data_IF_747002546201
#
_entry.id   IF_747002546201
#
_cell.length_a   1.000
_cell.length_b   1.000
_cell.length_c   1.000
_cell.angle_alpha   90.00
_cell.angle_beta   90.00
_cell.angle_gamma   90.00
#
_symmetry.space_group_name_H-M   'P 1'
#
loop_
_entity.id
_entity.type
_entity.pdbx_description
1 polymer ?
#
# COMPACT_ATOMS: atom_id res chain seq x y z
N UNK A 1 -1.16 8.99 11.52
CA UNK A 1 -0.81 8.02 11.79
C UNK A 1 -1.19 6.89 10.88
N UNK A 2 -1.92 6.42 10.21
CA UNK A 2 -2.26 5.48 9.18
C UNK A 2 -1.58 5.27 7.94
N UNK A 3 -1.23 6.74 7.41
CA UNK A 3 -0.42 6.91 5.84
C UNK A 3 0.78 6.18 6.14
N UNK A 4 1.02 6.31 7.45
CA UNK A 4 2.88 6.28 7.87
C UNK A 4 2.90 4.73 8.09
N UNK A 5 1.12 3.82 8.17
CA UNK A 5 1.75 2.98 8.81
C UNK A 5 1.41 1.85 7.26
N UNK A 6 0.50 2.25 6.79
CA UNK A 6 0.59 1.89 5.39
C UNK A 6 2.16 2.31 4.34
N UNK A 7 2.74 3.44 4.66
CA UNK A 7 4.03 3.33 3.58
C UNK A 7 5.08 2.40 4.36
N UNK A 8 4.99 2.39 5.57
CA UNK A 8 5.56 1.54 6.57
C UNK A 8 5.51 0.05 6.39
N UNK A 9 4.27 -0.92 6.14
CA UNK A 9 3.83 -1.80 5.54
C UNK A 9 4.54 -2.38 3.98
N UNK A 10 4.53 -1.31 2.95
CA UNK A 10 4.98 -0.94 1.71
C UNK A 10 6.25 -1.42 1.40
N UNK A 11 7.05 -0.75 2.63
CA UNK A 11 8.22 -0.84 2.75
C UNK A 11 8.88 -1.52 3.26
N UNK A 12 8.46 -2.36 3.81
CA UNK A 12 8.89 -3.83 4.35
C UNK A 12 8.74 -4.85 3.56
N UNK A 13 7.57 -4.82 2.70
CA UNK A 13 6.92 -6.02 1.65
C UNK A 13 8.57 -5.61 0.69
N UNK A 14 8.72 -4.55 0.24
CA UNK A 14 10.12 -4.75 -0.23
C UNK A 14 11.26 -4.61 0.08
N UNK A 15 11.51 -4.63 1.26
CA UNK A 15 12.21 -5.07 1.82
C UNK A 15 12.51 -7.07 1.88
N UNK A 16 11.10 -7.29 2.10
CA UNK A 16 11.20 -8.97 2.39
C UNK A 16 11.60 -9.09 0.69
N UNK A 17 11.61 -8.70 -0.46
CA UNK A 17 11.20 -8.91 -1.42
C UNK A 17 12.80 -9.04 -1.90
N UNK A 18 13.78 -8.22 -1.30
CA UNK A 18 14.62 -7.75 -1.62
C UNK A 18 15.52 -8.34 -0.59
N UNK A 19 15.43 -8.78 0.57
CA UNK A 19 15.72 -9.99 1.20
C UNK A 19 15.37 -11.61 0.36
N UNK A 20 14.98 -11.66 -0.53
CA UNK A 20 14.65 -12.95 -0.95
C UNK A 20 13.62 -13.50 -0.04
N UNK A 21 12.81 -13.35 0.39
CA UNK A 21 11.87 -13.85 1.66
C UNK A 21 10.82 -13.86 0.57
N UNK A 22 10.42 -13.01 -0.50
CA UNK A 22 9.11 -13.04 -1.32
C UNK A 22 9.94 -13.74 -2.62
N UNK A 23 9.19 -14.56 -3.24
CA UNK A 23 9.15 -14.81 -4.87
C UNK A 23 8.93 -13.38 -5.59
N UNK A 24 10.02 -13.02 -6.08
CA UNK A 24 9.60 -11.95 -7.35
C UNK A 24 9.93 -12.32 -8.69
N UNK A 25 9.37 -11.78 -9.87
CA UNK A 25 9.77 -12.18 -11.28
C UNK A 25 10.67 -11.27 -11.69
N UNK A 26 11.91 -11.26 -12.47
CA UNK A 26 12.55 -10.54 -13.08
C UNK A 26 12.65 -9.25 -13.52
N UNK A 27 10.73 -9.04 -13.98
CA UNK A 27 10.29 -7.99 -14.52
C UNK A 27 9.46 -6.90 -13.13
N UNK A 28 9.37 -7.75 -11.77
CA UNK A 28 9.35 -6.79 -10.78
C UNK A 28 9.77 -6.24 -9.98
N UNK A 29 9.18 -4.91 -10.01
CA UNK A 29 10.04 -4.12 -8.88
C UNK A 29 10.27 -4.65 -7.52
N UNK A 30 9.28 -5.78 -6.90
CA UNK A 30 9.79 -6.10 -5.77
C UNK A 30 8.52 -5.21 -5.15
N UNK A 31 7.61 -3.94 -5.10
CA UNK A 31 6.73 -3.93 -4.54
C UNK A 31 5.59 -4.82 -4.54
N UNK A 32 4.45 -4.70 -3.77
CA UNK A 32 3.17 -5.40 -3.32
C UNK A 32 2.48 -5.35 -4.47
N UNK A 33 1.96 -6.05 -5.56
CA UNK A 33 0.88 -6.09 -6.24
C UNK A 33 -0.37 -5.00 -5.90
N UNK A 34 -0.75 -5.64 -5.20
CA UNK A 34 -2.40 -4.60 -4.22
C UNK A 34 -2.06 -4.01 -2.89
N UNK A 35 -2.96 -3.66 -2.33
CA UNK A 35 -2.85 -3.20 -0.73
C UNK A 35 -3.23 -5.10 0.27
N UNK A 36 -3.71 -5.36 -0.56
CA UNK A 36 -4.59 -6.74 0.02
C UNK A 36 -3.70 -7.70 0.52
N UNK A 37 -2.68 -7.92 -0.06
CA UNK A 37 -1.31 -9.01 -0.22
C UNK A 37 -0.60 -8.33 1.11
N UNK A 38 -0.77 -7.16 1.82
CA UNK A 38 0.13 -6.59 3.06
C UNK A 38 -1.01 -7.41 4.02
N UNK A 39 -1.85 -7.63 4.10
CA UNK A 39 -2.90 -8.49 5.11
C UNK A 39 -3.11 -10.46 4.87
N UNK A 40 -3.05 -10.49 3.41
CA UNK A 40 -3.36 -12.08 2.87
C UNK A 40 -1.90 -12.82 3.54
N UNK A 41 -0.72 -12.03 3.41
CA UNK A 41 0.82 -11.96 3.55
C UNK A 41 0.86 -12.95 2.32
N UNK A 42 2.46 -12.66 2.29
CA UNK A 42 3.41 -13.21 0.99
C UNK A 42 4.09 -14.46 1.17
N UNK A 43 3.90 -15.84 0.87
CA UNK A 43 4.72 -16.82 0.97
C UNK A 43 6.55 -16.88 1.37
N UNK A 44 6.99 -16.95 2.53
CA UNK A 44 8.13 -16.74 2.81
C UNK A 44 9.29 -18.29 2.26
N UNK A 45 9.82 -17.74 1.20
CA UNK A 45 10.99 -18.87 0.73
C UNK A 45 12.14 -18.82 1.69
N UNK A 46 12.31 -18.25 2.44
CA UNK A 46 13.51 -18.55 3.62
C UNK A 46 13.01 -19.37 4.96
N UNK A 47 11.52 -19.66 4.75
CA UNK A 47 11.23 -20.72 5.96
C UNK A 47 11.10 -21.63 5.20
N UNK A 48 11.21 -22.87 6.17
CA UNK A 48 10.99 -24.28 5.61
C UNK A 48 9.77 -24.42 5.85
N UNK A 49 9.16 -24.32 6.53
CA UNK A 49 7.49 -24.22 6.63
C UNK A 49 6.71 -23.40 5.16
N UNK A 50 7.59 -22.63 4.89
CA UNK A 50 6.84 -21.70 3.57
C UNK A 50 5.60 -20.44 4.50
N UNK A 51 5.72 -20.45 5.64
CA UNK A 51 4.51 -19.51 6.61
C UNK A 51 5.01 -18.37 5.59
N UNK A 52 3.30 -17.69 5.54
CA UNK A 52 2.82 -16.74 5.03
C UNK A 52 3.73 -15.60 6.06
N UNK A 53 4.66 -14.41 5.30
CA UNK A 53 4.71 -13.20 6.23
C UNK A 53 3.98 -12.17 5.98
N UNK A 54 3.17 -11.60 6.83
CA UNK A 54 1.73 -10.85 6.95
C UNK A 54 2.47 -9.38 7.27
N UNK A 55 2.18 -8.15 6.86
CA UNK A 55 2.70 -6.81 7.36
C UNK A 55 1.69 -5.85 7.51
N UNK A 56 0.53 -6.57 7.65
CA UNK A 56 -0.59 -5.46 8.14
C UNK A 56 -1.05 -6.60 8.96
N UNK A 57 -2.15 -6.76 10.37
CA UNK A 57 -3.71 -7.04 10.55
C UNK A 57 -4.65 -6.84 10.07
N UNK A 58 -4.52 -5.43 9.07
CA UNK A 58 -5.94 -4.83 8.68
C UNK A 58 -5.66 -3.69 7.40
N UNK A 59 -6.15 -3.80 6.43
CA UNK A 59 -5.69 -2.34 6.15
C UNK A 59 -6.31 -1.11 7.35
N UNK A 60 -5.42 -0.09 7.50
CA UNK A 60 -6.24 1.08 7.86
C UNK A 60 -6.78 1.45 7.44
N UNK A 61 -8.31 2.35 7.61
CA UNK A 61 -8.87 3.63 6.54
C UNK A 61 -8.07 4.64 6.22
N UNK A 62 -8.02 5.19 5.16
CA UNK A 62 -8.10 6.94 5.27
C UNK A 62 -8.41 7.85 6.35
N UNK A 63 -8.21 8.09 7.51
CA UNK A 63 -9.03 8.98 8.13
C UNK A 63 -9.30 10.05 7.68
N UNK A 64 -8.59 10.47 6.50
CA UNK A 64 -9.44 11.79 5.66
C UNK A 64 -10.39 11.74 4.71
N UNK A 65 -10.90 10.31 4.11
CA UNK A 65 -11.84 10.07 3.38
C UNK A 65 -13.00 8.83 4.11
N UNK A 66 -13.05 9.05 5.35
CA UNK A 66 -13.80 8.09 6.50
C UNK A 66 -15.10 8.94 6.73
N UNK A 67 -15.42 10.01 5.41
CA UNK A 67 -16.83 10.74 5.75
C UNK A 67 -17.69 10.43 4.04
N UNK A 68 -16.59 10.50 3.07
CA UNK A 68 -17.19 9.96 1.98
C UNK A 68 -17.51 8.44 1.34
N UNK A 69 -16.80 7.63 1.63
CA UNK A 69 -16.76 6.26 1.44
C UNK A 69 -18.55 5.59 2.82
N UNK A 70 -19.29 4.87 2.44
CA UNK A 70 -20.32 4.50 3.24
C UNK A 70 -20.02 2.83 2.63
N UNK A 71 -18.88 2.53 2.03
CA UNK A 71 -19.43 0.95 1.70
C UNK A 71 -17.85 0.21 2.93
N UNK A 72 -18.45 0.06 3.30
CA UNK A 72 -17.68 -0.66 4.71
C UNK A 72 -16.43 -1.85 4.01
N UNK A 73 -17.26 -2.33 2.81
CA UNK A 73 -16.39 -3.41 2.12
C UNK A 73 -15.11 -2.84 1.40
N UNK A 74 -15.32 -1.86 0.64
CA UNK A 74 -14.31 -1.13 -0.06
C UNK A 74 -13.36 -0.16 0.73
N UNK A 75 -13.86 -0.04 2.02
CA UNK A 75 -12.92 0.13 3.20
C UNK A 75 -11.83 -0.91 3.66
N UNK A 76 -12.51 -2.50 3.99
CA UNK A 76 -11.76 -2.98 4.26
C UNK A 76 -10.71 -3.83 2.83
N UNK A 77 -11.09 -3.25 1.69
CA UNK A 77 -10.27 -3.42 0.67
C UNK A 77 -8.56 -2.71 0.71
N UNK A 78 -8.94 -1.43 1.01
CA UNK A 78 -7.92 -0.46 1.13
C UNK A 78 -8.38 0.41 -0.61
N UNK A 79 -9.67 0.04 -1.29
CA UNK A 79 -10.00 1.08 -2.02
C UNK A 79 -10.31 2.67 -1.74
N UNK A 80 -10.04 2.80 -0.69
CA UNK A 80 -10.59 4.32 -0.12
C UNK A 80 -8.97 5.31 0.01
N UNK A 81 -7.94 4.25 -0.47
CA UNK A 81 -6.38 4.86 -0.72
C UNK A 81 -6.22 5.42 -2.37
N UNK A 82 -5.65 5.97 -2.56
CA UNK A 82 -5.21 6.22 -4.01
C UNK A 82 -4.14 5.61 -4.21
N UNK A 83 -3.46 4.78 -4.83
CA UNK A 83 -2.59 4.06 -5.58
C UNK A 83 -1.60 4.87 -6.12
N UNK A 84 -0.19 4.83 -5.96
CA UNK A 84 1.09 5.03 -6.99
C UNK A 84 1.86 4.12 -7.18
N UNK A 85 2.24 4.17 -8.72
CA UNK A 85 2.88 2.64 -9.08
C UNK A 85 4.26 3.11 -9.15
N UNK A 86 5.36 2.47 -9.22
CA UNK A 86 6.72 2.97 -9.12
C UNK A 86 6.92 3.42 -10.31
N UNK A 87 6.20 3.10 -11.64
CA UNK A 87 6.71 3.54 -12.54
C UNK A 87 6.01 4.43 -13.22
N UNK A 88 5.16 5.23 -11.67
CA UNK A 88 4.38 6.77 -11.82
C UNK A 88 4.73 7.73 -11.56
N UNK A 89 4.81 8.90 -12.62
CA UNK A 89 5.48 10.44 -12.06
C UNK A 89 4.93 10.63 -10.72
N UNK A 90 6.01 11.45 -10.02
CA UNK A 90 5.39 12.45 -8.61
C UNK A 90 4.06 12.95 -8.92
N UNK A 91 4.23 13.82 -9.48
CA UNK A 91 3.04 14.73 -10.39
C UNK A 91 1.90 14.07 -10.80
N UNK A 92 1.73 13.41 -11.50
CA UNK A 92 0.95 12.15 -12.13
C UNK A 92 0.70 10.71 -11.87
N UNK A 93 0.86 10.74 -10.35
CA UNK A 93 0.14 9.38 -9.59
C UNK A 93 -0.63 8.65 -10.52
N UNK A 94 -0.46 7.21 -10.98
CA UNK A 94 -1.62 6.19 -11.22
C UNK A 94 -0.92 5.16 -10.42
N UNK A 95 -2.70 4.33 -10.28
CA UNK A 95 -2.62 2.50 -10.60
C UNK A 95 -1.48 1.68 -11.57
N UNK A 96 -0.78 0.61 -11.05
CA UNK A 96 -0.29 -0.18 -11.95
C UNK A 96 0.02 -0.81 -11.60
N UNK A 97 1.14 -1.87 -12.25
CA UNK A 97 1.51 -3.26 -11.79
C UNK A 97 1.79 -3.55 -10.33
N UNK A 98 2.33 -2.21 -9.54
CA UNK A 98 2.33 -2.37 -7.67
C UNK A 98 2.16 -1.64 -7.43
N UNK A 99 2.10 -1.28 -6.42
CA UNK A 99 1.89 -0.40 -5.23
C UNK A 99 2.91 0.44 -4.71
N UNK A 100 3.80 1.47 -4.74
CA UNK A 100 5.12 1.78 -4.69
C UNK A 100 4.62 3.04 -3.24
N UNK A 101 3.46 3.71 -3.38
CA UNK A 101 2.54 4.64 -2.36
C UNK A 101 1.31 4.85 -2.30
N UNK A 102 0.97 5.54 -1.47
CA UNK A 102 -0.33 5.47 -0.93
C UNK A 102 -0.47 7.16 -0.79
N UNK A 103 -1.98 7.37 -1.07
CA UNK A 103 -2.20 9.15 -0.81
C UNK A 103 -3.90 9.15 -0.60
N UNK A 104 -4.33 9.81 0.18
CA UNK A 104 -5.54 10.28 0.51
C UNK A 104 -6.31 10.74 -0.55
N UNK A 105 -7.32 10.10 -0.90
CA UNK A 105 -8.40 10.58 -1.91
C UNK A 105 -9.28 11.43 -1.55
N UNK A 106 -8.92 12.44 -0.44
CA UNK A 106 -9.46 13.38 0.39
C UNK A 106 -9.41 14.60 -0.65
N UNK A 107 -10.53 15.41 -0.98
CA UNK A 107 -10.25 16.87 -1.54
C UNK A 107 -10.13 18.13 -0.66
N UNK A 108 -9.73 17.52 0.75
CA UNK A 108 -9.36 18.62 1.64
C UNK A 108 -8.14 18.85 1.33
N UNK A 109 -7.73 20.28 1.98
CA UNK A 109 -7.07 21.06 1.82
C UNK A 109 -6.19 20.98 3.29
N UNK A 110 -4.90 20.75 3.72
CA UNK A 110 -3.71 20.79 4.76
C UNK A 110 -4.27 21.90 5.10
N UNK A 111 -4.18 21.86 6.63
CA UNK A 111 -4.05 23.76 7.38
C UNK A 111 -2.60 24.27 7.00
N UNK A 112 -1.90 23.45 5.94
CA UNK A 112 -0.73 23.96 5.62
C UNK A 112 -0.75 24.46 4.08
N UNK A 113 -1.69 24.28 3.62
CA UNK A 113 -2.20 24.55 2.24
C UNK A 113 -2.48 23.61 0.82
N UNK A 114 -1.50 22.56 1.95
CA UNK A 114 -1.21 21.32 0.75
C UNK A 114 -2.15 20.46 0.47
N UNK A 115 -3.33 20.47 -0.89
CA UNK A 115 -3.81 19.18 -0.74
C UNK A 115 -3.30 17.81 0.00
N UNK A 116 -4.44 16.54 0.78
CA UNK A 116 -3.89 15.58 1.15
C UNK A 116 -3.43 14.82 0.45
N UNK A 117 -4.18 14.64 -1.23
CA UNK A 117 -3.57 13.79 -1.85
C UNK A 117 -2.16 14.02 -2.37
N UNK A 118 -1.66 14.63 -1.97
CA UNK A 118 0.12 15.71 -2.60
C UNK A 118 1.03 15.67 -1.37
N UNK A 119 0.92 14.80 -0.19
CA UNK A 119 1.48 14.54 1.54
C UNK A 119 2.11 12.65 1.27
#
# INVERSE_FOLDING_TARGET
HHLRQMREAIDAYKKATEDGRIKKNADETGYPPSLEILVEGAEDLKDPDKKKIKFLRRLPPDPMVSHAITDEFSIEQGHDWGLRSYESSAENPSAGKDVYDVYSLSTQIGTNGIPYAKW
#
